data_IF_060001801396
#
_entry.id   IF_060001801396
#
_cell.length_a   1.000
_cell.length_b   1.000
_cell.length_c   1.000
_cell.angle_alpha   90.00
_cell.angle_beta   90.00
_cell.angle_gamma   90.00
#
_symmetry.space_group_name_H-M   'P 1'
#
loop_
_entity.id
_entity.type
_entity.pdbx_description
1 polymer ?
#
# COMPACT_ATOMS: atom_id res chain seq x y z
N UNK A 1 13.82 -13.59 -7.41
CA UNK A 1 13.91 -12.57 -5.88
C UNK A 1 13.19 -12.93 -4.68
N UNK A 2 13.41 -13.73 -3.96
CA UNK A 2 12.07 -13.77 -2.40
C UNK A 2 12.52 -12.42 -2.07
N UNK A 3 10.92 -11.86 -1.81
CA UNK A 3 11.10 -11.08 -0.26
C UNK A 3 11.86 -11.50 0.65
N UNK A 4 12.64 -10.40 1.40
CA UNK A 4 13.02 -10.88 2.93
C UNK A 4 12.56 -11.01 3.59
N UNK A 5 12.68 -12.04 4.85
CA UNK A 5 11.90 -12.32 6.19
C UNK A 5 12.01 -10.83 6.68
N UNK A 6 11.23 -10.33 7.60
CA UNK A 6 11.26 -9.91 9.09
C UNK A 6 10.90 -10.01 9.83
N UNK A 7 11.81 -10.51 10.60
CA UNK A 7 11.31 -10.82 12.13
C UNK A 7 11.89 -9.79 12.88
N UNK A 8 12.24 -10.41 14.38
CA UNK A 8 12.60 -9.59 15.63
C UNK A 8 14.36 -9.71 15.47
N UNK A 9 14.93 -10.90 14.78
CA UNK A 9 16.36 -11.02 14.33
C UNK A 9 16.66 -9.80 12.87
N UNK A 10 15.72 -9.49 12.40
CA UNK A 10 15.82 -8.56 11.11
C UNK A 10 15.62 -6.99 11.48
N UNK A 11 14.74 -6.47 12.65
CA UNK A 11 15.57 -5.06 13.35
C UNK A 11 16.61 -5.22 13.94
N UNK A 12 16.84 -6.28 14.68
CA UNK A 12 18.09 -6.42 15.77
C UNK A 12 19.79 -6.68 14.63
N UNK A 13 19.16 -7.31 13.83
CA UNK A 13 20.26 -7.72 12.76
C UNK A 13 20.45 -5.72 12.27
N UNK A 14 19.63 -5.12 11.47
CA UNK A 14 19.36 -3.50 11.41
C UNK A 14 19.98 -2.76 12.12
N UNK A 15 19.69 -2.79 13.77
CA UNK A 15 20.29 -2.53 14.74
C UNK A 15 22.19 -2.55 14.98
N UNK A 16 22.30 -3.52 15.09
CA UNK A 16 23.40 -4.34 14.28
C UNK A 16 24.67 -3.14 13.41
N UNK A 17 23.81 -3.24 12.63
CA UNK A 17 25.06 -2.75 11.38
C UNK A 17 24.39 -1.23 11.54
N UNK A 18 23.50 -0.41 11.85
CA UNK A 18 23.57 0.46 12.51
C UNK A 18 25.31 1.36 13.53
N UNK A 19 24.58 0.13 14.93
CA UNK A 19 25.66 0.72 15.63
C UNK A 19 27.38 0.07 15.22
N UNK A 20 27.26 -0.73 14.24
CA UNK A 20 29.05 -1.27 13.60
C UNK A 20 29.50 0.25 12.98
N UNK A 21 28.90 0.08 11.67
CA UNK A 21 28.66 1.64 10.92
C UNK A 21 29.07 3.02 12.06
N UNK A 22 28.34 3.30 13.02
CA UNK A 22 28.12 4.26 13.52
C UNK A 22 30.11 4.22 14.97
N UNK A 23 30.15 3.17 15.01
CA UNK A 23 31.49 3.19 15.41
C UNK A 23 32.54 3.31 14.53
N UNK A 24 32.28 2.55 13.69
CA UNK A 24 33.34 2.94 12.11
C UNK A 24 33.90 4.28 11.90
N UNK A 25 32.37 4.94 11.83
CA UNK A 25 32.16 6.61 11.20
C UNK A 25 32.91 7.11 12.38
N UNK A 26 32.42 6.91 13.59
CA UNK A 26 33.44 7.45 15.01
C UNK A 26 34.79 8.02 14.59
N UNK A 27 35.30 6.56 14.40
CA UNK A 27 36.90 5.83 14.36
C UNK A 27 37.50 6.86 13.03
N UNK A 28 36.60 7.03 11.90
CA UNK A 28 37.19 7.44 10.96
C UNK A 28 37.24 9.34 11.01
N UNK A 29 36.22 9.58 11.69
CA UNK A 29 36.02 10.76 11.94
C UNK A 29 37.17 12.08 12.93
N UNK A 30 37.00 10.58 14.03
CA UNK A 30 38.61 10.86 14.99
C UNK A 30 40.21 11.04 13.69
N UNK A 31 40.21 10.29 13.43
CA UNK A 31 41.50 10.35 12.35
C UNK A 31 41.35 11.02 11.17
N UNK A 32 40.61 11.70 10.47
CA UNK A 32 40.99 12.73 10.12
C UNK A 32 40.64 13.82 10.49
N UNK A 33 39.93 14.35 11.68
CA UNK A 33 40.36 15.36 12.36
C UNK A 33 41.54 15.58 12.91
N UNK A 34 42.41 14.45 13.39
CA UNK A 34 43.76 14.26 14.20
C UNK A 34 44.68 14.74 13.01
N UNK A 35 44.21 13.88 11.55
CA UNK A 35 45.54 14.35 10.31
C UNK A 35 45.20 15.16 9.98
N UNK A 36 43.87 16.48 9.83
CA UNK A 36 43.75 17.82 9.95
C UNK A 36 44.65 18.40 10.31
N UNK A 37 44.57 18.87 12.09
CA UNK A 37 45.27 18.92 13.03
C UNK A 37 46.69 19.14 12.92
N UNK A 38 47.32 17.81 12.87
CA UNK A 38 48.62 17.43 12.98
C UNK A 38 49.30 17.98 11.70
N UNK A 39 48.76 17.87 10.71
CA UNK A 39 49.12 18.42 8.78
C UNK A 39 49.09 19.70 8.48
N UNK A 40 48.11 20.67 9.17
CA UNK A 40 47.48 21.85 8.94
C UNK A 40 46.39 21.60 8.08
N UNK A 41 45.70 20.65 7.73
CA UNK A 41 44.79 20.55 6.68
C UNK A 41 43.13 20.82 6.92
N UNK A 42 43.17 22.11 6.91
CA UNK A 42 41.65 23.33 6.74
C UNK A 42 40.61 22.20 6.04
N UNK A 43 40.84 21.69 5.07
CA UNK A 43 40.15 20.73 4.26
C UNK A 43 39.61 19.56 4.79
N UNK A 44 40.68 18.76 5.47
CA UNK A 44 40.45 17.41 5.44
C UNK A 44 40.12 17.55 7.57
N UNK A 45 40.24 18.73 7.78
CA UNK A 45 39.46 19.15 9.05
C UNK A 45 37.83 19.85 8.83
N UNK A 46 37.67 20.10 8.06
CA UNK A 46 36.14 20.67 7.64
C UNK A 46 35.22 19.10 6.87
N UNK A 47 35.98 18.22 6.09
CA UNK A 47 35.46 17.40 5.74
C UNK A 47 35.32 15.74 7.27
N UNK A 48 36.14 16.11 8.10
CA UNK A 48 35.98 15.18 9.72
C UNK A 48 35.13 16.59 10.42
N UNK A 49 34.43 17.52 10.62
CA UNK A 49 33.29 18.39 11.06
C UNK A 49 31.63 17.67 10.68
N UNK A 50 31.93 17.56 9.17
CA UNK A 50 31.26 16.97 8.35
C UNK A 50 30.83 15.57 8.54
N UNK A 51 31.69 14.77 8.95
CA UNK A 51 31.60 13.59 9.20
C UNK A 51 31.39 13.40 10.81
N UNK A 52 30.70 14.47 12.04
CA UNK A 52 30.51 14.47 12.62
C UNK A 52 28.55 13.93 12.82
N UNK A 53 28.65 15.32 11.52
CA UNK A 53 26.77 15.51 11.10
C UNK A 53 26.31 13.65 10.85
N UNK A 54 26.83 13.33 10.01
CA UNK A 54 26.62 11.84 10.02
C UNK A 54 26.94 10.85 11.08
N UNK A 55 27.50 11.32 11.84
CA UNK A 55 27.12 10.07 13.34
C UNK A 55 25.66 10.57 13.87
N UNK A 56 25.72 11.78 13.87
CA UNK A 56 24.01 12.35 14.67
C UNK A 56 23.00 11.57 13.36
N UNK A 57 22.88 11.76 12.10
CA UNK A 57 22.31 11.04 10.99
C UNK A 57 22.21 9.33 11.27
N UNK A 58 22.94 9.27 11.57
CA UNK A 58 23.08 7.35 11.99
C UNK A 58 22.55 6.82 13.37
N UNK A 59 22.93 7.88 14.36
CA UNK A 59 22.07 7.50 15.12
C UNK A 59 20.97 7.87 15.68
N UNK A 60 20.63 8.72 14.85
CA UNK A 60 18.77 9.25 14.50
C UNK A 60 18.26 7.56 13.77
N UNK A 61 18.73 7.22 12.81
CA UNK A 61 18.49 5.73 12.20
C UNK A 61 18.36 4.91 13.53
N UNK A 62 19.35 4.71 14.10
CA UNK A 62 19.34 3.93 15.17
C UNK A 62 18.59 3.86 16.03
N UNK A 63 18.14 4.89 16.75
CA UNK A 63 17.13 5.84 16.93
C UNK A 63 16.08 5.03 16.69
N UNK A 64 15.70 5.54 15.78
CA UNK A 64 14.16 5.40 15.00
C UNK A 64 13.74 3.35 14.62
N UNK A 65 15.14 3.01 14.00
CA UNK A 65 15.32 1.47 14.37
C UNK A 65 14.44 1.00 15.55
N UNK A 66 15.39 1.54 16.58
CA UNK A 66 15.35 0.92 18.26
C UNK A 66 13.38 1.12 19.17
N UNK A 67 12.86 2.49 18.13
CA UNK A 67 12.06 2.95 18.42
C UNK A 67 10.90 1.81 17.73
N UNK A 68 10.83 1.55 16.41
CA UNK A 68 10.03 0.70 15.14
C UNK A 68 9.81 -1.05 16.06
N UNK A 69 11.51 -1.29 16.47
CA UNK A 69 11.34 -2.84 17.12
C UNK A 69 10.63 -2.59 18.59
N UNK A 70 10.06 -1.65 19.19
CA UNK A 70 9.31 -1.61 20.03
C UNK A 70 7.95 -1.96 19.93
N UNK A 71 7.42 -3.20 20.67
CA UNK A 71 6.20 -3.58 20.80
C UNK A 71 4.88 -3.08 21.15
N UNK A 72 3.40 -3.00 20.21
CA UNK A 72 2.60 -1.97 20.76
C UNK A 72 1.94 -2.27 22.15
N UNK A 73 1.81 -0.85 22.54
CA UNK A 73 1.41 -0.66 23.43
C UNK A 73 -0.60 0.22 23.73
N UNK A 74 -0.78 0.01 24.81
CA UNK A 74 -2.17 0.96 24.81
C UNK A 74 -2.34 2.68 24.18
N UNK A 75 -1.24 3.01 23.94
CA UNK A 75 -1.08 4.07 23.44
C UNK A 75 -0.88 4.07 22.16
N UNK A 76 0.03 2.96 21.77
CA UNK A 76 0.46 2.79 20.15
C UNK A 76 0.05 1.16 20.05
N UNK A 77 -1.30 1.13 19.17
CA UNK A 77 -1.61 -0.41 19.07
C UNK A 77 -1.43 -0.87 17.79
N UNK A 78 -0.79 0.24 16.71
CA UNK A 78 -0.38 -0.58 15.99
C UNK A 78 1.00 -0.23 15.92
N UNK A 79 1.66 -0.38 17.00
CA UNK A 79 3.41 -0.02 17.33
C UNK A 79 3.62 0.94 16.98
N UNK A 80 4.94 1.04 17.13
CA UNK A 80 6.03 2.31 16.76
C UNK A 80 6.67 2.37 15.41
N UNK A 81 6.02 1.38 14.55
CA UNK A 81 6.75 1.37 13.69
C UNK A 81 7.15 2.82 12.07
N UNK A 82 6.36 4.28 12.32
CA UNK A 82 6.52 5.32 11.98
C UNK A 82 7.97 6.17 12.48
N UNK A 83 7.99 6.05 13.63
CA UNK A 83 9.60 6.02 14.69
C UNK A 83 10.70 5.86 13.33
N UNK A 84 11.23 4.89 12.66
CA UNK A 84 11.81 5.14 11.34
C UNK A 84 11.89 5.86 10.32
N UNK A 85 10.76 5.95 9.70
CA UNK A 85 9.99 7.06 8.72
C UNK A 85 10.80 8.32 9.02
N UNK A 86 10.17 8.36 10.26
CA UNK A 86 10.30 10.16 10.95
C UNK A 86 12.03 9.82 11.15
N UNK A 87 12.77 9.29 11.30
CA UNK A 87 14.06 9.14 11.08
C UNK A 87 14.65 9.79 10.01
N UNK A 88 14.18 8.71 8.59
CA UNK A 88 14.38 8.43 7.48
C UNK A 88 14.51 10.05 6.73
N UNK A 89 12.98 10.71 7.49
CA UNK A 89 12.76 11.91 6.94
C UNK A 89 13.39 12.89 7.04
N UNK A 90 13.94 13.09 8.95
CA UNK A 90 14.94 13.64 8.81
C UNK A 90 16.97 13.87 8.36
N UNK A 91 17.42 12.22 8.23
CA UNK A 91 18.43 11.99 7.63
C UNK A 91 18.13 12.65 6.01
N UNK A 92 17.32 12.16 5.34
CA UNK A 92 16.70 13.06 3.73
C UNK A 92 16.62 14.25 3.67
N UNK A 93 16.25 15.07 4.87
CA UNK A 93 16.78 16.57 5.15
C UNK A 93 17.69 17.10 4.79
N UNK A 94 18.75 16.32 6.10
CA UNK A 94 20.06 16.49 6.24
C UNK A 94 20.83 16.45 4.83
N UNK A 95 20.69 15.08 4.38
CA UNK A 95 21.44 14.97 2.83
C UNK A 95 20.91 15.98 1.91
N UNK A 96 19.76 16.58 2.06
CA UNK A 96 19.19 17.88 0.79
C UNK A 96 19.94 19.01 1.64
N UNK A 97 19.94 19.50 2.90
CA UNK A 97 20.74 20.30 3.14
C UNK A 97 22.40 20.69 2.73
N UNK A 98 22.89 19.33 3.15
CA UNK A 98 24.58 18.90 2.83
C UNK A 98 24.51 19.59 1.23
N UNK A 99 23.85 18.59 0.63
CA UNK A 99 24.13 19.08 -1.37
C UNK A 99 23.70 20.67 -1.40
N UNK A 100 22.87 21.59 -1.29
CA UNK A 100 22.84 22.68 -1.04
C UNK A 100 23.98 23.38 -0.75
N UNK A 101 24.34 22.82 0.30
CA UNK A 101 25.68 23.97 0.56
C UNK A 101 27.26 23.60 0.40
N UNK A 102 27.21 21.92 -0.58
CA UNK A 102 28.32 21.77 -1.02
C UNK A 102 28.15 22.65 -2.90
N UNK A 103 27.38 22.49 -3.41
CA UNK A 103 26.45 23.98 -4.63
C UNK A 103 26.66 24.90 -4.11
N UNK A 104 26.50 25.59 -3.27
CA UNK A 104 26.33 26.79 -2.75
C UNK A 104 28.28 26.73 -2.43
N UNK A 105 29.17 25.87 -2.14
CA UNK A 105 30.47 26.29 -1.68
C UNK A 105 31.18 26.45 -2.90
N UNK A 106 30.63 25.23 -3.99
CA UNK A 106 31.28 25.20 -5.21
C UNK A 106 31.23 26.50 -6.00
N UNK A 107 29.90 26.82 -5.95
CA UNK A 107 29.86 28.43 -6.96
C UNK A 107 30.94 29.82 -5.96
N UNK A 108 30.90 29.87 -4.68
CA UNK A 108 31.69 30.32 -3.99
C UNK A 108 32.98 30.23 -3.90
N UNK A 109 33.75 28.90 -5.13
CA UNK A 109 35.02 28.69 -5.23
C UNK A 109 35.72 28.94 -6.40
N UNK A 110 34.27 29.37 -7.53
CA UNK A 110 34.68 30.16 -8.51
C UNK A 110 34.88 31.32 -8.24
N UNK A 111 35.00 32.18 -7.20
CA UNK A 111 34.93 33.53 -7.28
C UNK A 111 36.46 33.72 -6.53
N UNK A 112 36.86 32.82 -5.75
CA UNK A 112 37.98 32.56 -4.55
C UNK A 112 38.48 31.31 -5.04
N UNK A 113 39.46 30.83 -5.78
CA UNK A 113 40.01 30.01 -5.97
C UNK A 113 41.07 29.41 -5.05
N UNK A 114 40.84 28.89 -3.90
CA UNK A 114 41.65 28.93 -2.91
C UNK A 114 42.70 27.41 -3.42
N UNK A 115 43.97 27.66 -3.42
CA UNK A 115 45.21 26.45 -3.62
C UNK A 115 44.86 25.57 -2.45
N UNK A 116 44.57 24.91 -2.64
CA UNK A 116 44.80 23.18 -1.31
C UNK A 116 45.95 23.31 -1.67
N UNK A 117 47.13 23.50 -0.26
CA UNK A 117 48.18 23.42 -0.37
C UNK A 117 48.84 21.95 0.27
N UNK A 118 48.49 20.67 0.28
CA UNK A 118 49.17 19.66 1.27
C UNK A 118 49.31 18.50 0.67
N UNK A 119 49.92 18.01 1.34
CA UNK A 119 51.04 17.01 1.00
C UNK A 119 50.00 15.53 1.09
N UNK A 120 51.14 14.73 1.02
CA UNK A 120 50.65 12.89 0.43
C UNK A 120 50.10 12.47 1.42
N UNK A 121 50.07 12.95 2.48
CA UNK A 121 49.26 12.23 3.81
C UNK A 121 47.86 12.44 4.12
N UNK A 122 47.79 13.71 3.89
CA UNK A 122 45.86 14.20 3.71
C UNK A 122 45.08 13.22 2.57
N UNK A 123 46.17 13.44 1.39
CA UNK A 123 45.04 12.67 0.32
C UNK A 123 45.47 11.09 0.81
N UNK A 124 46.11 9.90 0.96
CA UNK A 124 46.16 8.97 1.75
C UNK A 124 44.93 8.82 2.66
N UNK A 125 44.66 10.00 3.28
CA UNK A 125 44.14 9.64 4.34
C UNK A 125 42.10 9.50 3.65
N UNK A 126 42.02 10.55 3.35
CA UNK A 126 40.88 10.57 2.64
C UNK A 126 40.75 9.74 1.29
N UNK A 127 41.42 9.21 1.08
CA UNK A 127 40.93 7.76 0.01
C UNK A 127 40.91 6.59 0.91
N UNK A 128 41.64 6.16 1.86
CA UNK A 128 41.15 4.93 3.14
C UNK A 128 39.74 5.28 3.36
N UNK A 129 39.51 6.34 3.68
CA UNK A 129 38.03 6.73 5.06
C UNK A 129 37.20 6.69 3.29
N UNK A 130 38.11 7.24 2.05
CA UNK A 130 36.42 6.82 1.03
C UNK A 130 36.08 5.68 0.44
N UNK A 131 37.17 4.60 1.09
CA UNK A 131 37.05 3.18 0.74
C UNK A 131 36.25 2.24 1.64
N UNK A 132 36.00 2.74 3.15
CA UNK A 132 35.93 2.36 3.94
C UNK A 132 34.22 2.93 4.34
N UNK A 133 33.45 4.15 3.55
CA UNK A 133 32.41 4.50 3.62
C UNK A 133 32.13 4.21 2.40
N UNK A 134 32.27 3.44 1.78
CA UNK A 134 32.10 2.93 0.52
C UNK A 134 31.69 1.69 0.66
N UNK A 135 32.60 0.60 1.43
CA UNK A 135 31.95 -0.48 1.90
C UNK A 135 31.31 -0.38 2.85
N UNK A 136 30.49 0.61 3.93
CA UNK A 136 29.74 0.76 4.79
C UNK A 136 28.34 1.13 3.97
N UNK A 137 28.49 1.57 3.18
CA UNK A 137 27.41 2.51 2.66
C UNK A 137 26.66 0.91 1.63
N UNK A 138 27.42 -0.08 0.88
CA UNK A 138 27.14 -0.89 0.73
C UNK A 138 26.48 -2.27 1.39
N UNK A 139 27.29 -2.06 2.65
CA UNK A 139 26.76 -3.25 3.26
C UNK A 139 25.73 -2.27 4.00
N UNK A 140 25.24 -1.17 4.19
CA UNK A 140 23.94 -0.30 5.18
C UNK A 140 23.24 -0.83 3.83
N UNK A 141 23.21 -0.63 2.87
CA UNK A 141 22.36 -0.56 1.62
C UNK A 141 22.07 -2.37 1.30
N UNK A 142 22.44 -2.77 1.28
CA UNK A 142 22.15 -4.40 1.12
C UNK A 142 21.25 -4.84 2.48
N UNK A 143 21.70 -4.35 3.83
CA UNK A 143 20.79 -4.85 4.70
C UNK A 143 19.46 -4.43 4.93
N UNK A 144 19.78 -2.70 4.64
CA UNK A 144 18.60 -1.45 4.51
C UNK A 144 17.61 -2.38 3.46
N UNK A 145 17.45 -2.91 1.93
CA UNK A 145 16.95 -3.64 1.47
C UNK A 145 16.76 -4.66 1.91
N UNK A 146 17.18 -5.38 2.48
CA UNK A 146 16.89 -6.79 2.82
C UNK A 146 16.60 -7.09 3.96
N UNK A 147 15.73 -6.18 4.59
CA UNK A 147 15.04 -6.26 5.97
C UNK A 147 13.49 -4.49 5.61
N UNK A 148 13.67 -4.18 4.69
CA UNK A 148 12.44 -2.82 4.08
C UNK A 148 12.82 -1.61 4.99
N UNK A 149 14.25 -1.82 5.62
CA UNK A 149 14.47 -0.65 6.11
C UNK A 149 14.63 0.63 5.55
N UNK A 150 14.28 1.87 5.12
CA UNK A 150 14.38 3.02 4.63
C UNK A 150 15.22 3.87 5.52
N UNK A 151 15.11 3.53 6.60
CA UNK A 151 16.08 4.24 7.61
C UNK A 151 17.94 3.55 7.27
N UNK A 152 17.82 2.77 6.88
CA UNK A 152 18.97 2.31 6.76
C UNK A 152 19.35 2.08 5.34
N UNK A 153 18.43 2.22 4.10
CA UNK A 153 19.15 2.83 3.11
C UNK A 153 18.85 4.40 2.92
N UNK A 154 18.64 5.00 3.71
CA UNK A 154 18.89 6.83 3.70
C UNK A 154 20.17 7.26 4.50
N UNK A 155 20.53 6.22 5.65
CA UNK A 155 21.89 6.18 5.97
C UNK A 155 23.08 5.36 5.25
N UNK A 156 22.75 4.45 4.40
CA UNK A 156 23.51 4.45 3.01
C UNK A 156 23.89 4.93 2.10
N UNK A 157 22.99 5.62 1.58
CA UNK A 157 22.88 6.82 0.97
C UNK A 157 23.80 8.54 1.45
N UNK A 158 23.30 8.53 2.84
CA UNK A 158 24.05 9.73 3.56
C UNK A 158 25.98 9.07 3.17
N UNK A 159 26.09 7.85 3.73
CA UNK A 159 27.25 7.54 3.87
C UNK A 159 27.83 7.35 2.39
N UNK A 160 27.49 7.41 1.58
CA UNK A 160 28.01 7.86 0.34
C UNK A 160 28.06 9.21 -0.28
N UNK A 161 27.87 10.07 0.57
CA UNK A 161 27.84 11.66 0.50
C UNK A 161 29.33 11.88 0.65
N UNK A 162 29.82 11.11 2.00
CA UNK A 162 31.42 11.05 2.22
C UNK A 162 32.70 10.69 1.58
N UNK A 163 31.82 9.35 0.54
CA UNK A 163 32.73 9.06 -0.81
C UNK A 163 32.41 9.86 -1.75
N UNK A 164 31.64 10.40 -2.15
CA UNK A 164 31.60 11.87 -3.00
C UNK A 164 32.36 12.43 -2.32
N UNK A 165 32.17 13.61 -1.38
CA UNK A 165 33.44 13.96 -0.55
C UNK A 165 34.80 13.90 -0.92
N UNK A 166 35.41 12.79 -0.46
CA UNK A 166 36.46 12.03 -0.46
C UNK A 166 36.98 12.52 -1.79
N UNK A 167 36.28 11.41 -2.71
CA UNK A 167 36.32 11.42 -4.47
C UNK A 167 36.69 13.49 -4.65
N UNK A 168 35.84 14.02 -4.26
CA UNK A 168 35.59 15.78 -4.79
C UNK A 168 37.23 16.15 -4.31
N UNK A 169 37.87 15.74 -3.02
CA UNK A 169 38.94 16.25 -2.45
C UNK A 169 39.98 15.40 -3.20
N UNK A 170 40.19 13.93 -3.49
CA UNK A 170 41.15 13.41 -4.79
C UNK A 170 41.15 13.87 -5.45
N UNK A 171 40.30 13.97 -6.28
CA UNK A 171 40.18 14.84 -8.02
C UNK A 171 40.93 16.31 -7.45
N UNK A 172 40.14 17.34 -6.91
CA UNK A 172 40.83 18.63 -6.85
C UNK A 172 42.45 18.22 -6.28
N UNK A 173 42.70 17.71 -5.49
CA UNK A 173 44.31 17.86 -5.11
C UNK A 173 45.15 17.29 -6.21
N UNK A 174 44.47 16.35 -7.30
CA UNK A 174 45.01 15.55 -8.58
C UNK A 174 44.86 16.65 -9.62
N UNK A 175 44.51 17.03 -9.65
CA UNK A 175 44.00 18.63 -10.59
C UNK A 175 45.22 20.06 -10.11
N UNK A 176 44.79 19.89 -8.89
CA UNK A 176 45.63 20.97 -8.54
C UNK A 176 47.02 21.01 -8.79
N UNK A 177 47.65 20.04 -8.65
CA UNK A 177 49.04 19.16 -8.77
C UNK A 177 48.88 19.65 -10.40
N UNK A 178 48.21 19.42 -11.15
CA UNK A 178 48.21 19.54 -12.57
C UNK A 178 48.21 20.93 -12.92
N UNK A 179 47.68 22.12 -12.26
CA UNK A 179 47.52 23.41 -12.32
C UNK A 179 45.85 24.10 -13.09
N UNK A 180 44.97 22.73 -12.60
CA UNK A 180 43.81 23.14 -12.60
C UNK A 180 42.48 23.46 -11.83
N UNK A 181 42.87 24.18 -10.94
CA UNK A 181 41.96 23.98 -9.79
C UNK A 181 40.26 24.46 -9.80
N UNK A 182 40.13 25.00 -10.55
CA UNK A 182 38.62 24.98 -11.29
C UNK A 182 37.74 23.47 -11.72
N UNK A 183 38.62 22.37 -11.83
CA UNK A 183 38.11 20.97 -12.04
C UNK A 183 37.82 20.42 -11.02
N UNK A 184 37.88 20.70 -9.54
CA UNK A 184 37.86 20.27 -8.47
C UNK A 184 36.27 20.89 -8.21
N UNK A 185 35.97 22.30 -8.61
CA UNK A 185 35.00 22.88 -8.32
C UNK A 185 33.82 22.10 -9.14
N UNK A 186 34.05 22.42 -10.46
CA UNK A 186 32.66 21.04 -11.76
C UNK A 186 32.75 20.24 -10.84
N UNK A 187 33.23 19.36 -10.30
CA UNK A 187 33.44 17.83 -9.90
C UNK A 187 32.48 18.41 -8.69
N UNK A 188 32.59 19.12 -7.69
CA UNK A 188 31.93 19.46 -6.34
C UNK A 188 30.54 20.02 -7.00
N UNK A 189 29.68 20.61 -7.87
CA UNK A 189 28.90 21.20 -8.66
C UNK A 189 28.02 20.13 -9.00
N UNK A 190 28.42 19.27 -10.06
CA UNK A 190 28.00 18.01 -10.64
C UNK A 190 27.39 16.91 -9.29
N UNK A 191 28.35 17.04 -8.84
CA UNK A 191 28.28 16.02 -7.53
C UNK A 191 27.24 16.49 -5.89
N UNK A 192 27.05 17.66 -6.02
CA UNK A 192 25.86 18.64 -5.19
C UNK A 192 24.60 18.41 -5.40
N UNK A 193 24.41 18.97 -6.98
CA UNK A 193 23.10 18.50 -8.22
C UNK A 193 22.56 17.25 -7.49
N UNK A 194 23.71 16.41 -8.14
CA UNK A 194 23.12 14.84 -7.69
C UNK A 194 22.85 14.51 -6.07
N UNK A 195 23.83 14.31 -5.22
CA UNK A 195 23.28 14.82 -3.91
C UNK A 195 21.71 15.50 -3.67
N UNK A 196 21.05 16.60 -4.09
CA UNK A 196 20.29 17.75 -4.07
C UNK A 196 19.23 16.54 -4.19
N UNK A 197 19.39 15.90 -5.69
CA UNK A 197 18.30 14.83 -6.37
C UNK A 197 17.94 14.03 -5.23
N UNK A 198 19.08 13.14 -4.91
CA UNK A 198 18.65 12.27 -3.45
C UNK A 198 17.91 12.12 -2.49
N UNK A 199 18.55 13.61 -2.02
CA UNK A 199 17.75 13.98 -0.37
C UNK A 199 16.24 14.34 -0.79
N UNK A 200 16.15 15.07 -2.47
CA UNK A 200 14.81 14.88 -2.25
C UNK A 200 13.65 13.87 -2.73
N UNK A 201 14.29 13.08 -2.93
CA UNK A 201 13.85 11.50 -3.27
C UNK A 201 13.69 10.81 -2.29
N UNK A 202 14.52 11.40 -1.15
CA UNK A 202 14.57 10.30 0.34
C UNK A 202 13.32 10.82 0.95
N UNK A 203 13.16 12.41 1.39
CA UNK A 203 12.51 12.84 2.15
C UNK A 203 10.98 13.07 1.52
N UNK A 204 10.72 12.80 -0.21
CA UNK A 204 9.27 12.83 -0.73
C UNK A 204 9.28 10.94 -0.06
N UNK A 205 9.71 10.61 -0.37
CA UNK A 205 9.68 8.72 -0.13
C UNK A 205 8.76 8.79 1.42
N UNK A 206 9.51 9.30 2.57
CA UNK A 206 9.40 9.48 3.94
C UNK A 206 8.12 9.97 3.98
N UNK A 207 7.72 11.55 3.28
CA UNK A 207 6.39 12.04 3.21
C UNK A 207 5.15 11.38 2.79
N UNK A 208 5.14 10.57 1.49
CA UNK A 208 4.54 10.12 1.08
C UNK A 208 4.07 8.42 1.95
N UNK A 209 4.94 7.74 2.85
CA UNK A 209 4.81 6.73 3.51
C UNK A 209 3.81 7.52 4.94
N UNK A 210 4.36 8.91 5.28
CA UNK A 210 3.96 9.11 6.37
C UNK A 210 2.36 9.60 6.15
N UNK A 211 2.05 9.96 4.68
CA UNK A 211 0.39 10.39 4.51
C UNK A 211 0.29 8.68 3.86
N UNK A 212 0.49 7.83 3.87
CA UNK A 212 0.20 6.11 3.50
C UNK A 212 -0.73 6.51 1.70
N UNK A 213 0.46 6.88 1.31
CA UNK A 213 0.37 6.70 -0.25
C UNK A 213 0.36 5.42 -0.88
N UNK A 214 0.00 4.69 -1.78
CA UNK A 214 0.02 3.70 -2.07
C UNK A 214 1.42 3.86 -2.85
N UNK A 215 2.62 3.15 -1.69
CA UNK A 215 3.98 3.18 -2.44
C UNK A 215 4.28 1.39 -2.98
N UNK A 216 3.26 0.61 -3.60
CA UNK A 216 3.90 -0.56 -3.28
C UNK A 216 2.64 -1.54 -4.19
N UNK A 217 2.29 -0.49 -5.15
CA UNK A 217 1.27 -1.01 -6.39
C UNK A 217 1.08 -2.95 -7.04
N UNK A 218 2.76 -3.00 -7.12
CA UNK A 218 2.75 -4.39 -7.58
C UNK A 218 2.41 -5.36 -6.41
N UNK A 219 3.20 -5.03 -5.25
CA UNK A 219 2.45 -6.23 -4.14
C UNK A 219 1.19 -6.08 -3.83
N UNK A 220 0.18 -4.87 -4.02
CA UNK A 220 -1.37 -5.30 -4.04
C UNK A 220 -1.68 -6.08 -4.83
N UNK A 221 -1.10 -5.90 -6.47
CA UNK A 221 -1.59 -6.69 -7.45
C UNK A 221 -0.97 -8.26 -7.10
N UNK A 222 -0.18 -8.84 -6.38
CA UNK A 222 0.46 -9.91 -6.32
C UNK A 222 -0.44 -10.76 -5.20
N UNK A 223 -0.84 -10.00 -4.21
CA UNK A 223 -2.07 -10.17 -3.36
C UNK A 223 -3.08 -10.15 -3.80
N UNK A 224 -4.06 -9.50 -4.65
CA UNK A 224 -4.73 -9.80 -5.40
C UNK A 224 -4.96 -11.13 -5.93
N UNK A 225 -4.40 -11.59 -6.86
CA UNK A 225 -4.33 -12.30 -8.14
C UNK A 225 -3.80 -13.61 -7.29
N UNK A 226 -3.39 -13.77 -5.69
CA UNK A 226 -3.43 -14.82 -5.02
C UNK A 226 -4.40 -15.20 -4.10
N UNK A 227 -4.70 -14.48 -3.79
CA UNK A 227 -6.73 -14.25 -2.80
C UNK A 227 -7.33 -14.95 -4.29
N UNK A 228 -7.54 -14.45 -5.28
CA UNK A 228 -8.62 -14.95 -6.32
C UNK A 228 -8.02 -16.57 -7.39
N UNK A 229 -6.79 -16.70 -6.70
CA UNK A 229 -6.62 -18.46 -7.09
C UNK A 229 -7.19 -19.67 -6.11
N UNK A 230 -7.61 -18.85 -5.14
CA UNK A 230 -8.52 -19.88 -4.29
C UNK A 230 -9.83 -20.08 -4.54
N UNK A 231 -10.09 -21.39 -4.72
CA UNK A 231 -11.90 -21.63 -5.14
C UNK A 231 -13.26 -21.51 -4.76
N UNK A 232 -13.02 -20.96 -3.37
CA UNK A 232 -13.81 -20.40 -2.68
C UNK A 232 -13.75 -19.03 -2.71
N UNK A 233 -12.98 -18.19 -3.44
CA UNK A 233 -12.80 -16.57 -3.66
C UNK A 233 -13.74 -15.98 -5.02
N UNK A 234 -14.92 -15.51 -4.58
CA UNK A 234 -15.04 -15.24 -6.67
C UNK A 234 -14.57 -14.07 -6.80
N UNK A 235 -14.44 -13.21 -5.97
CA UNK A 235 -13.81 -11.70 -6.48
C UNK A 235 -12.81 -11.27 -5.53
N UNK A 236 -11.58 -10.61 -5.69
CA UNK A 236 -10.93 -9.84 -4.58
C UNK A 236 -11.02 -8.58 -5.29
N UNK A 237 -10.98 -7.44 -4.24
CA UNK A 237 -10.83 -6.01 -4.83
C UNK A 237 -10.66 -4.82 -3.84
N UNK A 238 -10.09 -4.01 -4.05
CA UNK A 238 -9.69 -2.91 -3.18
C UNK A 238 -8.94 -3.15 -2.32
N UNK A 239 -7.65 -3.80 -3.31
CA UNK A 239 -6.76 -4.14 -2.19
C UNK A 239 -6.03 -2.95 -2.04
N UNK A 240 -5.80 -2.80 -0.66
CA UNK A 240 -4.94 -1.58 -0.17
C UNK A 240 -3.89 -1.92 0.66
N UNK A 241 -2.43 -1.34 0.05
CA UNK A 241 -1.40 -1.43 0.88
C UNK A 241 -0.75 -0.11 1.20
N UNK A 242 -0.89 0.11 2.81
CA UNK A 242 -0.30 1.26 3.53
C UNK A 242 0.89 0.41 4.23
N UNK A 243 2.31 1.16 4.36
CA UNK A 243 4.03 1.15 4.56
C UNK A 243 3.60 2.05 5.82
N UNK A 244 3.91 1.23 7.27
CA UNK A 244 4.78 2.47 8.36
C UNK A 244 5.95 1.51 8.65
N UNK A 245 7.11 2.55 8.36
CA UNK A 245 8.76 1.97 8.70
C UNK A 245 8.71 0.96 7.90
N UNK A 246 9.06 -0.61 8.24
CA UNK A 246 9.96 -1.61 7.38
C UNK A 246 8.80 -2.73 7.10
N UNK A 247 7.26 -2.41 8.12
CA UNK A 247 6.57 -3.21 7.77
C UNK A 247 5.19 -2.41 6.84
N UNK A 248 4.24 -3.41 5.89
CA UNK A 248 3.59 -3.61 5.47
C UNK A 248 1.75 -3.70 6.13
N UNK A 249 0.99 -2.74 6.11
CA UNK A 249 -0.22 -3.09 6.27
C UNK A 249 -1.50 -3.26 4.90
N UNK A 250 -2.20 -4.50 5.32
CA UNK A 250 -3.04 -4.66 3.90
C UNK A 250 -4.33 -5.08 4.44
N UNK A 251 -5.35 -3.89 3.29
CA UNK A 251 -6.64 -4.30 3.71
C UNK A 251 -7.47 -4.49 2.07
N UNK A 252 -8.29 -5.40 1.94
CA UNK A 252 -8.52 -6.10 1.61
C UNK A 252 -10.42 -6.49 1.45
N UNK A 253 -11.20 -6.51 0.39
CA UNK A 253 -12.37 -6.77 0.10
C UNK A 253 -12.86 -8.04 -0.54
N UNK A 254 -13.30 -9.00 0.03
CA UNK A 254 -13.09 -10.58 -0.56
C UNK A 254 -14.89 -11.05 -0.55
N UNK A 255 -15.37 -11.08 -2.21
CA UNK A 255 -16.35 -11.81 -2.20
C UNK A 255 -16.56 -13.15 -2.24
N UNK A 256 -17.04 -13.88 -1.64
CA UNK A 256 -17.54 -15.32 -1.37
C UNK A 256 -18.95 -15.63 -1.60
N UNK A 257 -19.50 -16.83 -1.45
CA UNK A 257 -20.26 -17.15 -1.91
C UNK A 257 -22.08 -16.64 -0.91
N UNK A 258 -22.64 -15.97 -1.06
CA UNK A 258 -23.82 -15.80 -0.57
C UNK A 258 -24.31 -16.62 0.53
N UNK A 259 -24.51 -17.90 0.41
CA UNK A 259 -25.42 -18.84 0.80
C UNK A 259 -24.17 -19.92 2.49
N UNK A 260 -23.48 -19.03 1.60
CA UNK A 260 -22.17 -19.65 2.97
C UNK A 260 -22.19 -19.13 3.92
N UNK A 261 -21.84 -20.34 5.22
CA UNK A 261 -21.98 -20.01 6.35
C UNK A 261 -21.35 -19.24 7.27
N UNK A 262 -21.96 -18.33 8.05
CA UNK A 262 -20.06 -17.34 8.74
C UNK A 262 -19.39 -17.71 9.13
N UNK A 263 -19.26 -19.11 9.54
CA UNK A 263 -17.87 -19.74 10.02
C UNK A 263 -17.39 -20.51 8.89
N UNK A 264 -18.15 -20.42 7.66
CA UNK A 264 -17.09 -21.01 6.39
C UNK A 264 -16.27 -19.72 6.46
N UNK A 265 -16.77 -18.79 6.24
CA UNK A 265 -16.75 -17.63 5.53
C UNK A 265 -15.05 -17.00 6.19
N UNK A 266 -15.18 -17.06 7.64
CA UNK A 266 -14.18 -16.68 8.80
C UNK A 266 -13.16 -17.62 8.52
N UNK A 267 -13.57 -19.54 8.50
CA UNK A 267 -12.38 -20.50 7.68
C UNK A 267 -11.58 -19.84 6.76
N UNK A 268 -12.26 -19.52 5.76
CA UNK A 268 -11.46 -18.86 4.28
C UNK A 268 -10.63 -17.95 4.04
N UNK A 269 -11.58 -16.45 5.73
CA UNK A 269 -10.74 -15.72 5.34
C UNK A 269 -9.12 -15.64 6.46
N UNK A 270 -9.27 -16.72 7.52
CA UNK A 270 -8.52 -16.85 8.29
C UNK A 270 -6.65 -17.72 7.51
N UNK A 271 -7.33 -18.38 6.34
CA UNK A 271 -6.34 -19.29 5.16
C UNK A 271 -5.84 -18.15 4.30
N UNK A 272 -6.85 -17.67 4.08
CA UNK A 272 -6.59 -16.15 3.21
C UNK A 272 -5.28 -15.44 3.80
N UNK A 273 -5.92 -14.99 5.16
CA UNK A 273 -4.79 -14.37 6.15
C UNK A 273 -3.53 -15.22 5.97
N UNK A 274 -3.41 -15.76 6.55
CA UNK A 274 -2.24 -16.99 6.68
C UNK A 274 -1.31 -17.30 5.77
N UNK A 275 -2.05 -17.93 4.50
CA UNK A 275 -1.57 -17.39 3.34
C UNK A 275 -0.26 -16.55 2.69
N UNK A 276 -0.92 -15.40 2.64
CA UNK A 276 -0.69 -14.07 2.42
C UNK A 276 0.32 -13.67 3.51
N UNK A 277 0.26 -13.72 4.67
CA UNK A 277 1.47 -13.88 5.71
C UNK A 277 2.71 -14.45 5.56
N UNK A 278 2.37 -15.90 5.69
CA UNK A 278 3.53 -16.93 4.77
C UNK A 278 4.47 -16.40 3.71
N UNK A 279 3.40 -15.98 2.41
CA UNK A 279 4.08 -15.57 1.00
C UNK A 279 4.88 -14.32 1.51
N UNK A 280 4.76 -13.35 2.08
CA UNK A 280 4.88 -11.81 2.41
C UNK A 280 5.51 -11.35 3.59
N UNK A 281 6.12 -11.80 4.30
CA UNK A 281 6.40 -11.60 5.80
C UNK A 281 6.37 -10.10 5.45
N UNK A 282 6.92 -9.38 5.16
CA UNK A 282 6.63 -8.11 5.45
C UNK A 282 5.65 -7.31 6.12
N UNK A 283 4.45 -8.12 5.33
CA UNK A 283 2.96 -7.90 6.32
C UNK A 283 2.59 -8.31 7.68
N UNK A 284 3.07 -7.05 8.51
CA UNK A 284 2.35 -7.09 9.42
C UNK A 284 1.03 -7.43 9.82
N UNK A 285 0.11 -7.41 9.40
CA UNK A 285 -1.04 -7.73 9.09
C UNK A 285 -2.04 -6.92 7.97
N UNK A 286 -3.43 -8.29 7.73
CA UNK A 286 -4.30 -8.37 6.81
C UNK A 286 -5.41 -7.79 7.78
N UNK A 287 -6.16 -7.58 6.74
CA UNK A 287 -7.88 -7.17 7.49
C UNK A 287 -8.16 -7.13 6.07
N UNK A 288 -9.21 -8.42 6.12
CA UNK A 288 -9.89 -8.62 5.12
C UNK A 288 -11.41 -8.47 5.64
N UNK A 289 -12.34 -7.72 4.37
CA UNK A 289 -13.68 -7.39 4.27
C UNK A 289 -14.88 -8.42 3.44
N UNK A 290 -15.27 -9.29 4.29
CA UNK A 290 -15.74 -10.51 3.25
C UNK A 290 -17.09 -9.45 3.09
N UNK A 291 -17.56 -9.80 2.12
CA UNK A 291 -19.03 -9.60 1.50
C UNK A 291 -19.48 -10.74 0.26
N UNK A 292 -21.16 -10.38 0.18
CA UNK A 292 -21.43 -11.76 -0.33
C UNK A 292 -21.17 -11.36 -2.06
N UNK A 293 -21.15 -12.84 -2.96
CA UNK A 293 -20.92 -12.36 -4.16
C UNK A 293 -22.24 -12.13 -4.63
N UNK A 294 -22.09 -11.06 -5.83
CA UNK A 294 -23.07 -10.99 -6.36
C UNK A 294 -23.77 -12.35 -7.98
N UNK A 295 -24.72 -12.81 -7.15
CA UNK A 295 -25.65 -14.19 -8.45
C UNK A 295 -26.88 -13.27 -8.76
N UNK A 296 -27.26 -13.74 -10.11
CA UNK A 296 -28.30 -13.75 -10.34
C UNK A 296 -29.29 -14.49 -9.70
N UNK A 297 -30.30 -14.10 -8.91
CA UNK A 297 -30.85 -14.88 -8.46
C UNK A 297 -31.54 -16.38 -8.88
N UNK A 298 -31.54 -17.66 -8.47
CA UNK A 298 -31.98 -18.64 -9.46
C UNK A 298 -33.81 -18.79 -9.45
N UNK A 299 -34.29 -17.87 -8.63
CA UNK A 299 -35.23 -17.97 -8.64
C UNK A 299 -36.60 -16.65 -8.80
N UNK A 300 -36.57 -16.00 -9.48
CA UNK A 300 -37.01 -14.56 -9.98
C UNK A 300 -38.65 -14.58 -9.88
N UNK A 301 -39.72 -13.96 -9.35
CA UNK A 301 -40.85 -13.61 -9.51
C UNK A 301 -40.94 -12.23 -10.40
N UNK A 302 -42.24 -12.42 -11.42
CA UNK A 302 -42.86 -11.65 -12.19
C UNK A 302 -43.99 -11.53 -12.10
N UNK A 303 -44.32 -9.96 -11.57
CA UNK A 303 -45.49 -10.28 -11.60
C UNK A 303 -46.89 -9.57 -12.70
N UNK A 304 -47.76 -11.17 -12.75
CA UNK A 304 -48.26 -11.11 -14.59
C UNK A 304 -49.56 -10.03 -14.44
N UNK A 305 -50.23 -10.11 -15.57
CA UNK A 305 -51.47 -9.33 -15.48
C UNK A 305 -52.73 -11.11 -15.69
N UNK A 306 -51.92 -11.89 -16.33
CA UNK A 306 -52.62 -13.29 -16.68
C UNK A 306 -52.10 -14.63 -16.48
N UNK A 307 -52.90 -15.32 -16.45
CA UNK A 307 -51.55 -17.19 -16.55
C UNK A 307 -51.53 -17.72 -17.69
N UNK A 308 -49.98 -18.24 -17.75
CA UNK A 308 -49.59 -18.76 -19.05
C UNK A 308 -48.78 -17.65 -19.71
N UNK A 309 -48.04 -18.04 -21.07
CA UNK A 309 -46.91 -17.67 -21.94
C UNK A 309 -46.95 -16.44 -22.76
N UNK A 310 -48.43 -15.86 -22.78
CA UNK A 310 -48.40 -14.84 -23.27
C UNK A 310 -48.96 -13.54 -22.29
N UNK A 311 -49.04 -13.80 -21.42
CA UNK A 311 -48.91 -12.69 -20.02
C UNK A 311 -47.98 -12.37 -19.75
N UNK A 312 -48.10 -10.66 -19.64
CA UNK A 312 -46.96 -9.84 -19.82
C UNK A 312 -46.89 -9.24 -18.00
N UNK A 313 -46.05 -9.04 -17.92
CA UNK A 313 -45.48 -7.64 -17.06
C UNK A 313 -45.98 -6.32 -17.19
N UNK A 314 -46.36 -5.76 -16.11
CA UNK A 314 -47.17 -4.53 -16.11
C UNK A 314 -46.53 -4.22 -14.98
N UNK A 315 -45.85 -2.65 -14.90
CA UNK A 315 -45.82 -2.10 -13.58
C UNK A 315 -46.84 -1.15 -12.72
N UNK A 316 -47.61 -2.41 -11.97
CA UNK A 316 -48.69 -2.35 -11.27
C UNK A 316 -48.18 -2.53 -10.02
N UNK A 317 -48.55 -1.96 -8.80
CA UNK A 317 -48.81 -2.37 -7.53
C UNK A 317 -48.68 -4.06 -7.55
N UNK A 318 -47.75 -4.08 -6.96
CA UNK A 318 -47.00 -6.15 -6.93
C UNK A 318 -48.12 -6.83 -6.55
N UNK A 319 -48.59 -6.23 -5.66
CA UNK A 319 -49.68 -7.08 -4.73
C UNK A 319 -50.87 -7.29 -5.36
N UNK A 320 -51.45 -6.29 -6.56
CA UNK A 320 -52.31 -6.23 -7.35
C UNK A 320 -52.60 -7.06 -8.71
N UNK A 321 -51.19 -7.85 -8.96
CA UNK A 321 -50.77 -8.81 -9.96
C UNK A 321 -51.40 -10.01 -9.24
N UNK A 322 -52.46 -10.35 -10.31
CA UNK A 322 -53.35 -12.14 -10.59
C UNK A 322 -52.46 -12.73 -10.49
N UNK A 323 -51.32 -13.22 -11.37
CA UNK A 323 -50.60 -14.06 -11.07
C UNK A 323 -49.20 -13.84 -11.02
N UNK A 324 -47.99 -14.69 -10.04
CA UNK A 324 -46.61 -14.55 -10.47
C UNK A 324 -45.91 -15.69 -11.24
N UNK A 325 -44.85 -15.08 -12.37
CA UNK A 325 -44.48 -16.19 -13.01
C UNK A 325 -42.99 -16.32 -12.30
N UNK A 326 -43.22 -17.99 -12.10
CA UNK A 326 -41.47 -17.91 -11.26
C UNK A 326 -40.86 -18.73 -12.63
N UNK A 327 -40.14 -17.87 -12.20
CA UNK A 327 -38.45 -18.29 -13.36
C UNK A 327 -37.58 -18.23 -12.72
N UNK A 328 -36.87 -19.68 -12.85
CA UNK A 328 -35.97 -20.46 -12.72
C UNK A 328 -34.73 -19.83 -13.47
N UNK A 329 -33.60 -19.24 -13.43
CA UNK A 329 -32.98 -19.01 -14.12
C UNK A 329 -31.67 -20.09 -14.14
N UNK A 330 -32.00 -20.68 -14.48
CA UNK A 330 -30.41 -21.69 -15.73
C UNK A 330 -29.95 -21.00 -16.81
N UNK A 331 -28.67 -21.07 -16.75
CA UNK A 331 -27.51 -20.58 -17.97
C UNK A 331 -28.32 -20.04 -19.63
N UNK A 332 -29.54 -20.84 -19.67
CA UNK A 332 -29.68 -20.85 -20.88
C UNK A 332 -31.46 -20.77 -21.39
N UNK A 333 -32.00 -21.25 -20.05
CA UNK A 333 -33.48 -21.31 -20.07
C UNK A 333 -34.34 -20.92 -18.77
N UNK A 334 -34.99 -20.21 -18.87
CA UNK A 334 -36.20 -19.80 -17.95
C UNK A 334 -37.42 -20.93 -17.62
N UNK A 335 -37.70 -21.07 -17.50
CA UNK A 335 -38.58 -22.60 -16.60
C UNK A 335 -39.65 -21.65 -16.22
N UNK A 336 -41.29 -20.99 -16.75
CA UNK A 336 -41.70 -20.40 -16.10
C UNK A 336 -42.74 -21.22 -15.40
N UNK A 337 -42.85 -21.05 -14.24
CA UNK A 337 -44.10 -21.86 -13.30
C UNK A 337 -45.22 -21.05 -12.87
N UNK A 338 -46.05 -20.82 -13.18
CA UNK A 338 -47.52 -19.96 -12.86
C UNK A 338 -48.05 -20.00 -11.52
N UNK A 339 -48.09 -19.61 -10.43
CA UNK A 339 -49.25 -18.97 -9.04
C UNK A 339 -49.71 -18.11 -9.19
N UNK A 340 -50.91 -18.47 -8.42
CA UNK A 340 -51.95 -17.45 -8.34
C UNK A 340 -51.50 -16.12 -7.09
N UNK A 341 -51.62 -15.35 -7.14
CA UNK A 341 -51.51 -14.56 -5.95
C UNK A 341 -52.75 -14.36 -4.97
N UNK A 342 -53.10 -15.05 -4.06
CA UNK A 342 -54.23 -14.32 -3.15
C UNK A 342 -54.30 -12.80 -2.47
N UNK A 343 -53.20 -12.30 -2.99
CA UNK A 343 -53.88 -10.84 -2.76
C UNK A 343 -54.36 -9.95 -3.54
N UNK A 344 -54.00 -10.72 -4.47
CA UNK A 344 -54.83 -10.06 -5.82
C UNK A 344 -56.23 -9.89 -5.38
N UNK A 345 -57.31 -10.76 -4.72
CA UNK A 345 -58.68 -10.78 -4.52
C UNK A 345 -58.77 -10.62 -2.67
N UNK A 346 -57.93 -9.90 -2.35
CA UNK A 346 -58.21 -10.02 -0.72
C UNK A 346 -58.28 -8.75 -0.21
N UNK A 347 -59.67 -8.68 0.78
CA UNK A 347 -59.98 -6.60 0.87
C UNK A 347 -58.72 -6.52 2.06
N UNK A 348 -58.09 -7.15 2.92
CA UNK A 348 -57.20 -6.64 3.54
C UNK A 348 -55.18 -7.40 3.75
N UNK A 349 -54.64 -6.87 3.36
CA UNK A 349 -53.36 -7.86 4.18
C UNK A 349 -52.66 -8.30 2.43
N UNK A 350 -53.37 -7.52 1.07
CA UNK A 350 -52.76 -7.67 0.30
C UNK A 350 -51.35 -7.97 -0.26
N UNK A 351 -50.92 -7.27 0.27
CA UNK A 351 -49.26 -7.40 0.22
C UNK A 351 -48.31 -8.50 1.19
N UNK A 352 -49.40 -8.38 2.09
CA UNK A 352 -48.77 -9.46 3.01
C UNK A 352 -48.60 -11.29 2.65
N UNK A 353 -50.15 -11.62 2.04
CA UNK A 353 -50.53 -12.23 1.26
C UNK A 353 -49.47 -13.05 0.12
N UNK A 354 -49.44 -11.28 -0.90
CA UNK A 354 -48.48 -11.82 -1.71
C UNK A 354 -47.07 -11.99 -1.19
N UNK A 355 -46.05 -11.76 -0.29
CA UNK A 355 -45.09 -11.99 0.44
C UNK A 355 -44.85 -13.16 1.00
N UNK A 356 -46.09 -13.77 1.43
CA UNK A 356 -45.62 -15.26 2.07
C UNK A 356 -46.35 -16.03 1.10
N UNK A 357 -46.83 -16.01 -0.12
CA UNK A 357 -46.58 -16.79 -1.39
C UNK A 357 -45.40 -16.82 -1.96
N UNK A 358 -45.01 -16.04 -2.26
CA UNK A 358 -43.09 -16.01 -2.73
C UNK A 358 -42.48 -16.57 -1.82
N UNK A 359 -42.52 -16.37 -0.30
CA UNK A 359 -41.60 -16.99 0.51
C UNK A 359 -41.77 -18.73 0.71
N UNK A 360 -43.21 -18.94 0.33
CA UNK A 360 -43.36 -20.26 0.13
C UNK A 360 -42.94 -21.20 -0.80
N UNK A 361 -42.91 -20.28 -1.78
CA UNK A 361 -42.02 -20.76 -3.14
C UNK A 361 -40.86 -20.71 -3.54
N UNK A 362 -39.91 -20.12 -2.12
CA UNK A 362 -38.88 -20.39 -1.88
C UNK A 362 -37.79 -18.94 -3.31
N UNK A 363 -38.88 -17.65 -3.36
CA UNK A 363 -38.52 -16.83 -4.42
C UNK A 363 -37.23 -15.79 -4.03
N UNK A 364 -35.99 -15.84 -4.38
CA UNK A 364 -35.07 -15.26 -4.24
C UNK A 364 -35.16 -13.74 -4.25
N UNK A 365 -35.94 -13.71 -5.81
CA UNK A 365 -36.05 -12.28 -6.40
C UNK A 365 -37.16 -11.84 -6.78
N UNK A 366 -37.79 -10.60 -7.00
CA UNK A 366 -38.92 -10.26 -7.06
C UNK A 366 -38.70 -9.11 -8.23
N UNK A 367 -39.24 -8.69 -9.25
CA UNK A 367 -39.36 -7.50 -10.33
C UNK A 367 -41.24 -6.71 -9.74
N UNK A 368 -40.60 -5.43 -9.68
CA UNK A 368 -41.85 -4.76 -9.33
C UNK A 368 -41.85 -3.66 -9.62
N UNK A 369 -43.10 -3.03 -10.02
CA UNK A 369 -42.99 -1.63 -10.75
C UNK A 369 -43.36 -0.58 -9.57
N UNK A 370 -44.28 -0.91 -8.59
CA UNK A 370 -45.25 -0.22 -7.29
C UNK A 370 -44.59 -1.28 -5.95
N UNK A 371 -44.67 -0.97 -4.65
CA UNK A 371 -44.13 -2.03 -3.73
C UNK A 371 -44.38 -0.68 -2.57
N UNK A 372 -45.21 -0.93 -1.51
CA UNK A 372 -45.90 -0.04 -0.75
C UNK A 372 -44.85 -0.91 0.51
N UNK A 373 -44.53 0.04 1.83
CA UNK A 373 -43.10 0.35 2.33
C UNK A 373 -43.38 -1.16 3.30
N UNK A 374 -44.73 -1.91 4.07
CA UNK A 374 -44.82 -2.77 4.71
C UNK A 374 -44.48 -4.37 3.81
N UNK A 375 -44.44 -4.46 2.70
CA UNK A 375 -44.67 -5.87 1.97
C UNK A 375 -42.99 -5.56 1.43
N UNK A 376 -42.63 -4.15 1.43
CA UNK A 376 -41.16 -4.21 0.70
C UNK A 376 -40.23 -4.50 2.28
N UNK A 377 -40.68 -4.02 3.85
CA UNK A 377 -40.23 -4.71 4.88
C UNK A 377 -40.05 -6.18 5.10
N UNK A 378 -41.10 -6.36 4.89
CA UNK A 378 -41.76 -8.10 4.95
C UNK A 378 -40.41 -8.77 4.23
N UNK A 379 -40.46 -8.42 2.84
CA UNK A 379 -39.76 -9.33 1.41
C UNK A 379 -37.78 -8.61 2.09
N UNK A 380 -37.48 -7.67 2.57
CA UNK A 380 -36.38 -7.80 2.73
C UNK A 380 -36.10 -8.40 4.54
N UNK A 381 -36.50 -8.55 5.44
CA UNK A 381 -36.51 -9.86 6.34
C UNK A 381 -36.42 -11.46 6.03
N UNK A 382 -37.71 -11.26 4.55
CA UNK A 382 -37.29 -12.69 4.15
C UNK A 382 -36.26 -12.92 3.44
N UNK A 383 -35.41 -12.31 2.96
CA UNK A 383 -34.15 -12.14 2.10
C UNK A 383 -34.78 -12.30 0.60
N UNK A 384 -35.37 -11.80 0.30
CA UNK A 384 -36.18 -11.71 -1.25
C UNK A 384 -35.76 -10.01 -1.95
N UNK A 385 -34.61 -10.25 -2.70
CA UNK A 385 -33.95 -9.34 -3.75
C UNK A 385 -35.36 -8.89 -3.96
N UNK A 386 -35.37 -6.87 -4.30
CA UNK A 386 -36.01 -6.51 -5.28
C UNK A 386 -35.94 -5.59 -6.22
N UNK A 387 -36.06 -6.28 -7.23
CA UNK A 387 -35.68 -5.30 -8.33
C UNK A 387 -36.87 -4.27 -8.97
N UNK A 388 -36.64 -3.12 -9.51
CA UNK A 388 -37.98 -1.65 -10.19
C UNK A 388 -37.44 -2.05 -11.45
N UNK A 389 -39.10 -1.56 -11.88
CA UNK A 389 -38.98 -1.79 -13.29
C UNK A 389 -40.31 -0.99 -13.69
N UNK A 390 -40.17 0.42 -14.30
CA UNK A 390 -41.43 1.61 -14.30
C UNK A 390 -41.24 0.98 -15.66
N UNK A 391 -41.03 0.59 -16.51
CA UNK A 391 -40.94 0.53 -17.92
C UNK A 391 -42.57 0.27 -18.40
N UNK A 392 -43.05 -0.10 -19.85
CA UNK A 392 -44.00 -0.10 -20.80
C UNK A 392 -43.91 -1.91 -20.69
N UNK A 393 -45.59 -2.35 -20.18
CA UNK A 393 -46.13 -3.10 -20.42
C UNK A 393 -44.93 -4.41 -21.70
N UNK A 394 -44.16 -5.79 -20.72
CA UNK A 394 -43.19 -6.10 -21.77
C UNK A 394 -43.21 -7.99 -21.35
N UNK A 395 -43.06 -8.61 -22.37
CA UNK A 395 -42.65 -10.17 -22.30
C UNK A 395 -41.81 -10.40 -21.17
N UNK A 396 -42.32 -11.88 -20.61
CA UNK A 396 -41.99 -12.41 -19.36
C UNK A 396 -40.32 -12.55 -19.95
N UNK A 397 -39.75 -12.90 -21.11
CA UNK A 397 -38.45 -13.03 -21.36
C UNK A 397 -37.67 -11.94 -21.54
N UNK A 398 -38.29 -10.70 -21.71
CA UNK A 398 -37.67 -9.79 -21.96
C UNK A 398 -37.26 -9.09 -20.82
N UNK A 399 -38.40 -8.99 -19.89
CA UNK A 399 -37.68 -8.15 -18.26
C UNK A 399 -36.42 -8.90 -17.70
N UNK A 400 -36.70 -10.79 -18.24
CA UNK A 400 -35.68 -11.39 -17.41
C UNK A 400 -34.14 -11.34 -18.22
N UNK A 401 -34.21 -10.80 -19.71
CA UNK A 401 -32.88 -10.40 -20.12
C UNK A 401 -32.68 -8.85 -19.34
N UNK A 402 -33.50 -7.90 -19.37
CA UNK A 402 -32.92 -7.14 -18.99
C UNK A 402 -32.05 -6.97 -17.26
N UNK A 403 -33.17 -7.93 -16.62
CA UNK A 403 -32.32 -8.23 -15.04
C UNK A 403 -31.11 -8.97 -15.33
N UNK A 404 -30.88 -9.93 -16.29
CA UNK A 404 -28.97 -10.63 -16.28
C UNK A 404 -28.13 -9.82 -17.00
N UNK A 405 -28.99 -8.51 -17.43
CA UNK A 405 -27.73 -7.17 -18.43
C UNK A 405 -27.61 -6.62 -17.39
N UNK A 406 -27.92 -6.61 -15.80
CA UNK A 406 -28.40 -5.39 -15.08
C UNK A 406 -28.77 -4.20 -15.39
N UNK A 407 -29.81 -4.64 -15.99
CA UNK A 407 -30.31 -3.39 -16.17
C UNK A 407 -31.54 -2.60 -15.67
N UNK A 408 -32.14 -2.83 -14.45
CA UNK A 408 -33.08 -3.13 -13.81
C UNK A 408 -32.44 -2.19 -12.29
N UNK A 409 -33.04 -1.43 -11.50
CA UNK A 409 -32.55 -1.19 -9.98
C UNK A 409 -32.75 -1.75 -9.37
N UNK A 410 -31.53 -2.10 -8.07
CA UNK A 410 -32.10 -3.03 -7.24
C UNK A 410 -32.65 -2.35 -5.95
N UNK A 411 -33.75 -2.22 -5.40
CA UNK A 411 -34.38 -1.27 -4.47
C UNK A 411 -33.74 -1.85 -3.22
N UNK A 412 -33.43 -0.63 -2.46
CA UNK A 412 -33.59 -1.07 -0.77
C UNK A 412 -31.79 -1.92 -0.22
N UNK A 413 -30.76 -2.21 -1.37
CA UNK A 413 -29.28 -2.61 -0.82
C UNK A 413 -28.92 -1.75 0.56
#
# INVERSE_FOLDING_TARGET
>A
MSEPIVTEGDFSRGERVAIISTIAMVFLTALKGTVGIVYGSVALLADGINSFADILASALIWSGLKLAGKEPDERFPYGYYRGETLASLAVGTMVLITGVQIVLEGIGGIFNPQQITEGFLPLVAASISSSIYFILSRYKKKVGEAIGSHGLIADSKHSMLDVYSGLIVFIGILFSIWGFPIAEIIVALIIGIYIIKEGIELAKEAVFTLMDANVDPELAKKIQKMVEEDSEVLDAHRVIVRRSGPVRFVEMHMRVDRDLHVESASEIMSRIEKKVEEKFPTIESITVKIEPGESIPEYVAIPLDGEGPDALYKPRHFAKAPYFGLCRIDEDRCKVDYITNPGASATRGKGQLAVDTLVEHNVRAVIVGKIGDGPLRMMKGSGIMIYQSNDEPMEQMEIIRKLQKGELDRIGA
#
